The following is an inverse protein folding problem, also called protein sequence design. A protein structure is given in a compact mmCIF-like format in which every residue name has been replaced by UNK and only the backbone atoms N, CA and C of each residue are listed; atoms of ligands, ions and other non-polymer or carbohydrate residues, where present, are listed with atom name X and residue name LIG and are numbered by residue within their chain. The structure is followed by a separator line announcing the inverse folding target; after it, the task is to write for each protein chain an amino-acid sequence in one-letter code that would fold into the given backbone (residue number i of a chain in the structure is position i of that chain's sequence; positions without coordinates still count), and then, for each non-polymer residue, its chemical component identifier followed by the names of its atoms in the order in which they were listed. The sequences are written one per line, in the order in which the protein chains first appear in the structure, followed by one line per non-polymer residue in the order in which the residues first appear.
data_IF_768081955881
#
_entry.id   IF_768081955881
#
_cell.length_a   1.000
_cell.length_b   1.000
_cell.length_c   1.000
_cell.angle_alpha   90.00
_cell.angle_beta   90.00
_cell.angle_gamma   90.00
#
_symmetry.space_group_name_H-M   'P 1'
#
loop_
_entity.id
_entity.type
_entity.pdbx_description
1 polymer ?
#
# COMPACT_ATOMS: atom_id res chain seq x y z
N UNK A 1 -10.55 -21.34 -3.51
CA UNK A 1 -10.16 -19.69 -2.94
C UNK A 1 -9.83 -19.36 -4.55
N UNK A 2 -10.10 -18.09 -5.05
CA UNK A 2 -9.28 -17.31 -6.15
C UNK A 2 -9.25 -16.14 -5.52
N UNK A 3 -7.88 -15.67 -5.54
CA UNK A 3 -7.51 -14.42 -4.81
C UNK A 3 -7.42 -13.42 -6.12
N UNK A 4 -7.40 -11.86 -6.10
CA UNK A 4 -7.69 -10.94 -7.13
C UNK A 4 -6.81 -9.63 -7.11
N UNK A 5 -5.92 -9.42 -7.10
CA UNK A 5 -5.00 -8.26 -6.90
C UNK A 5 -5.64 -6.81 -8.19
N UNK A 6 -6.20 -5.84 -7.53
CA UNK A 6 -6.29 -4.33 -8.55
C UNK A 6 -5.26 -3.39 -8.05
N UNK A 7 -4.41 -3.04 -9.04
CA UNK A 7 -4.23 -2.31 -8.34
C UNK A 7 -4.11 -1.00 -9.44
N UNK A 8 -4.31 0.25 -9.34
CA UNK A 8 -4.44 1.14 -10.36
C UNK A 8 -4.31 2.36 -9.74
N UNK A 9 -3.02 2.86 -10.61
CA UNK A 9 -1.92 3.92 -10.24
C UNK A 9 -2.26 5.14 -11.64
N UNK A 10 -2.14 6.51 -10.63
CA UNK A 10 -1.83 7.65 -11.84
C UNK A 10 -0.69 8.33 -11.23
N UNK A 11 0.00 8.46 -11.95
CA UNK A 11 1.17 9.16 -11.80
C UNK A 11 1.46 10.62 -12.65
N UNK A 12 1.42 11.66 -11.95
CA UNK A 12 1.62 12.95 -12.23
C UNK A 12 2.82 13.56 -12.22
N UNK A 13 3.97 13.75 -13.26
CA UNK A 13 5.21 14.30 -13.36
C UNK A 13 5.50 15.96 -13.45
N UNK A 14 5.88 16.64 -12.74
CA UNK A 14 6.16 18.08 -13.10
C UNK A 14 7.84 18.39 -13.41
N UNK A 15 8.26 17.74 -14.44
CA UNK A 15 9.87 17.76 -14.66
C UNK A 15 10.58 18.10 -13.31
N UNK A 16 11.82 18.54 -13.12
CA UNK A 16 12.36 18.37 -12.07
C UNK A 16 11.82 18.99 -10.70
N UNK A 17 10.83 19.62 -10.40
CA UNK A 17 9.88 20.03 -9.42
C UNK A 17 9.51 19.68 -8.25
N UNK A 18 8.31 18.34 -8.82
CA UNK A 18 7.64 17.73 -8.06
C UNK A 18 6.97 16.76 -8.86
N UNK A 19 6.99 15.29 -8.29
CA UNK A 19 5.98 14.51 -8.54
C UNK A 19 5.43 13.85 -7.64
N UNK A 20 4.19 13.03 -8.15
CA UNK A 20 2.85 12.41 -7.17
C UNK A 20 2.61 11.64 -8.15
N UNK A 21 2.95 10.24 -7.23
CA UNK A 21 1.92 9.31 -7.36
C UNK A 21 1.00 8.78 -6.57
N UNK A 22 -0.76 8.80 -7.12
CA UNK A 22 -1.72 8.36 -6.55
C UNK A 22 -1.80 7.00 -7.10
N UNK A 23 -1.96 5.99 -5.97
CA UNK A 23 -1.92 4.15 -6.26
C UNK A 23 -3.60 4.25 -5.27
N UNK A 24 -4.52 3.48 -6.06
CA UNK A 24 -5.90 2.76 -5.69
C UNK A 24 -5.29 1.36 -5.32
N UNK A 25 -4.68 0.65 -4.46
CA UNK A 25 -4.81 -0.66 -4.13
C UNK A 25 -6.38 -1.38 -3.95
N UNK A 26 -6.17 -2.33 -4.19
CA UNK A 26 -7.49 -3.66 -4.10
C UNK A 26 -7.09 -4.69 -3.95
N UNK A 27 -7.82 -5.40 -2.78
CA UNK A 27 -7.69 -7.08 -2.74
C UNK A 27 -8.63 -7.95 -2.45
N UNK A 28 -9.42 -8.27 -3.32
CA UNK A 28 -10.40 -9.20 -3.71
C UNK A 28 -10.39 -10.76 -3.44
N UNK A 29 -11.19 -10.98 -2.52
CA UNK A 29 -10.81 -12.62 -2.46
C UNK A 29 -12.45 -12.90 -2.80
N UNK A 30 -12.52 -13.92 -3.65
CA UNK A 30 -13.74 -15.15 -4.09
C UNK A 30 -13.58 -16.76 -3.08
N UNK A 31 -14.39 -16.75 -2.55
CA UNK A 31 -14.06 -18.50 -1.97
C UNK A 31 -15.52 -19.03 -2.28
N UNK A 32 -15.38 -20.04 -2.93
CA UNK A 32 -16.53 -21.35 -2.70
C UNK A 32 -15.89 -22.33 -1.98
N UNK A 33 -16.68 -22.65 -1.38
CA UNK A 33 -16.60 -24.01 -0.32
C UNK A 33 -17.90 -24.58 -0.22
N UNK A 34 -17.43 -25.74 -0.41
CA UNK A 34 -18.33 -27.19 -0.74
C UNK A 34 -18.21 -27.71 1.31
N UNK A 35 -19.60 -28.20 1.63
CA UNK A 35 -20.27 -28.76 2.53
C UNK A 35 -20.59 -29.90 2.86
N UNK A 36 -21.39 -30.00 1.68
CA UNK A 36 -21.95 -31.59 1.60
C UNK A 36 -22.96 -30.71 -0.28
N UNK A 37 -23.31 -32.44 -0.57
CA UNK A 37 -23.60 -32.93 -1.55
C UNK A 37 -24.75 -31.73 -2.12
N UNK A 38 -25.51 -30.62 -1.16
CA UNK A 38 -26.52 -29.96 -2.03
C UNK A 38 -25.76 -28.36 -1.71
N UNK A 39 -25.21 -28.31 -0.84
CA UNK A 39 -25.04 -26.59 -0.72
C UNK A 39 -23.67 -26.13 -0.65
N UNK A 40 -24.19 -25.14 -1.63
CA UNK A 40 -22.40 -24.41 -2.34
C UNK A 40 -22.50 -23.10 -0.96
N UNK A 41 -21.51 -22.69 -0.61
CA UNK A 41 -21.25 -21.35 -0.31
C UNK A 41 -20.75 -20.83 -1.16
N UNK A 42 -20.87 -19.95 -1.30
CA UNK A 42 -20.06 -18.12 -2.47
C UNK A 42 -19.61 -17.51 -1.79
N UNK A 43 -18.57 -16.78 -0.70
CA UNK A 43 -17.78 -15.66 -0.06
C UNK A 43 -17.66 -14.63 -1.16
N UNK A 44 -17.58 -13.71 -0.72
CA UNK A 44 -16.85 -12.19 -1.37
C UNK A 44 -16.56 -11.60 -0.63
N UNK A 45 -15.36 -11.33 -0.05
CA UNK A 45 -14.83 -9.89 0.42
C UNK A 45 -13.48 -9.47 0.18
N UNK A 46 -13.61 -7.99 0.73
CA UNK A 46 -12.68 -7.06 0.33
C UNK A 46 -11.87 -6.83 1.43
N UNK A 47 -10.80 -7.70 1.07
CA UNK A 47 -9.78 -7.57 2.43
C UNK A 47 -8.97 -6.59 3.00
N UNK A 48 -7.98 -6.10 1.35
CA UNK A 48 -7.71 -4.43 1.48
C UNK A 48 -8.42 -3.55 0.42
N UNK A 49 -8.47 -2.35 1.17
CA UNK A 49 -8.39 -0.97 0.10
C UNK A 49 -7.60 0.23 0.74
N UNK A 50 -6.87 0.55 -0.45
CA UNK A 50 -5.83 1.21 0.08
C UNK A 50 -5.66 2.81 -0.40
N UNK A 51 -5.43 3.48 -0.28
CA UNK A 51 -5.09 4.76 -1.18
C UNK A 51 -3.76 5.36 -0.52
N UNK A 52 -2.98 5.05 -1.39
CA UNK A 52 -1.29 5.38 -1.63
C UNK A 52 -1.13 6.51 -2.13
N UNK A 53 -0.55 7.61 -1.73
CA UNK A 53 0.29 8.50 -2.82
C UNK A 53 1.35 9.02 -2.08
N UNK A 54 2.58 9.00 -3.00
CA UNK A 54 3.82 9.14 -2.84
C UNK A 54 4.50 10.55 -4.28
N UNK A 55 5.53 10.90 -3.68
CA UNK A 55 6.24 11.59 -4.49
C UNK A 55 6.85 12.65 -4.03
N UNK A 56 7.86 13.58 -4.51
CA UNK A 56 8.57 14.83 -4.16
C UNK A 56 8.30 15.84 -4.36
N UNK A 57 8.63 16.74 -3.68
CA UNK A 57 8.47 18.08 -3.66
C UNK A 57 9.77 19.24 -3.30
N UNK A 58 10.10 20.28 -4.33
CA UNK A 58 10.90 20.95 -4.77
C UNK A 58 12.02 20.26 -4.86
N UNK A 59 12.41 19.45 -4.38
CA UNK A 59 13.62 18.51 -4.54
C UNK A 59 13.78 17.41 -4.56
N UNK A 60 13.60 16.39 -5.17
CA UNK A 60 14.36 15.10 -5.72
C UNK A 60 14.92 14.53 -3.81
N UNK A 61 15.48 15.44 -3.27
CA UNK A 61 15.84 14.76 -2.21
C UNK A 61 14.97 14.80 -0.99
N UNK A 62 13.50 16.15 -1.36
CA UNK A 62 12.69 15.51 -0.46
C UNK A 62 11.61 15.17 -0.49
N UNK A 63 10.67 14.23 -0.32
CA UNK A 63 9.91 12.73 -0.15
C UNK A 63 9.04 13.05 0.28
N UNK A 64 7.79 12.20 0.24
CA UNK A 64 6.63 12.30 0.95
C UNK A 64 6.25 11.52 0.77
N UNK A 65 5.50 10.72 1.48
CA UNK A 65 4.62 9.32 1.44
C UNK A 65 3.25 9.54 2.31
N UNK A 66 2.11 9.67 2.01
CA UNK A 66 0.89 9.04 2.53
C UNK A 66 0.17 8.10 2.33
N UNK A 67 -0.60 6.70 3.35
CA UNK A 67 -1.20 5.83 3.24
C UNK A 67 -2.37 6.00 3.82
N UNK A 68 -3.48 5.83 3.19
CA UNK A 68 -4.85 5.70 3.91
C UNK A 68 -5.22 3.89 3.72
N UNK A 69 -5.94 3.04 4.65
CA UNK A 69 -6.75 2.52 4.63
C UNK A 69 -8.32 2.35 5.09
N UNK A 70 -8.72 1.65 3.90
CA UNK A 70 -10.43 1.21 4.20
C UNK A 70 -10.84 -0.12 4.63
N UNK A 71 -10.26 -0.79 5.64
CA UNK A 71 -10.29 -1.85 6.57
C UNK A 71 -11.72 -1.59 7.18
N UNK A 72 -12.88 -2.68 6.86
CA UNK A 72 -13.69 -2.66 8.22
C UNK A 72 -14.65 -1.43 8.01
N UNK A 73 -14.99 -0.89 7.09
CA UNK A 73 -15.62 -0.24 6.57
C UNK A 73 -15.08 1.78 8.18
N UNK A 74 -13.93 1.69 8.25
CA UNK A 74 -13.30 2.61 8.80
C UNK A 74 -11.87 3.07 8.11
N UNK A 75 -11.83 4.49 7.75
CA UNK A 75 -10.76 5.16 7.68
C UNK A 75 -9.59 5.55 8.15
N UNK A 76 -8.25 4.49 7.72
CA UNK A 76 -7.24 4.29 8.99
C UNK A 76 -6.25 5.16 8.22
N UNK A 77 -5.29 6.18 9.19
CA UNK A 77 -3.81 6.12 8.63
C UNK A 77 -2.70 5.12 8.85
N UNK A 78 -2.08 4.76 7.68
CA UNK A 78 -0.99 4.05 8.23
C UNK A 78 0.17 4.50 8.38
N UNK A 79 0.18 5.35 7.27
CA UNK A 79 2.11 5.28 7.03
C UNK A 79 1.67 7.00 6.49
N UNK A 80 2.18 8.35 7.09
CA UNK A 80 2.48 9.51 6.58
C UNK A 80 3.16 9.99 7.18
N UNK A 81 4.61 10.33 6.29
CA UNK A 81 5.87 10.91 6.35
C UNK A 81 6.34 11.32 5.73
N UNK A 82 7.50 12.28 5.97
CA UNK A 82 8.07 13.10 5.13
C UNK A 82 9.90 12.81 5.59
N UNK A 83 10.22 12.57 3.96
CA UNK A 83 12.03 12.44 4.32
C UNK A 83 12.50 13.03 3.73
N UNK A 84 13.46 13.73 4.54
CA UNK A 84 14.52 14.97 3.44
C UNK A 84 16.06 14.18 3.53
N UNK A 85 16.76 13.86 2.52
CA UNK A 85 18.30 13.32 2.51
C UNK A 85 18.82 14.94 1.95
N UNK A 86 19.43 15.12 3.19
CA UNK A 86 21.21 16.12 2.63
C UNK A 86 22.42 15.39 2.97
N UNK A 87 23.44 15.16 1.97
CA UNK A 87 24.65 13.99 2.34
C UNK A 87 24.22 12.54 2.39
N UNK A 88 25.35 12.62 3.56
CA UNK A 88 25.43 11.18 4.62
C UNK A 88 23.96 11.59 5.65
N UNK A 89 23.27 12.37 5.78
CA UNK A 89 22.44 12.23 6.34
C UNK A 89 21.11 12.61 5.97
N UNK A 90 20.19 11.53 6.89
CA UNK A 90 18.66 11.48 6.50
C UNK A 90 17.71 11.57 7.05
N UNK A 91 16.74 12.26 7.56
CA UNK A 91 15.99 12.90 8.25
C UNK A 91 14.39 12.45 8.31
N UNK A 92 13.93 11.68 8.85
CA UNK A 92 12.22 11.42 8.32
C UNK A 92 11.43 11.90 9.59
N UNK A 93 10.25 12.80 9.17
CA UNK A 93 9.04 12.94 10.31
C UNK A 93 7.78 12.69 9.64
N UNK A 94 7.25 11.94 10.78
CA UNK A 94 5.48 11.78 11.11
C UNK A 94 5.14 10.29 11.60
N UNK A 95 4.34 9.80 11.10
CA UNK A 95 4.14 8.35 11.63
C UNK A 95 4.68 7.42 10.44
N UNK A 96 5.52 6.38 10.83
CA UNK A 96 5.59 4.90 9.60
C UNK A 96 5.88 3.51 10.83
N UNK A 97 5.46 3.04 9.86
CA UNK A 97 5.69 1.53 10.32
C UNK A 97 7.19 1.43 10.86
N UNK A 98 7.68 1.10 11.97
CA UNK A 98 8.61 1.01 12.27
C UNK A 98 9.50 -0.54 11.20
N UNK A 99 10.02 -0.60 10.40
CA UNK A 99 11.05 -2.31 10.21
C UNK A 99 11.63 -2.73 10.92
N UNK A 100 10.84 -3.80 11.70
CA UNK A 100 11.85 -4.95 12.57
C UNK A 100 12.85 -6.04 11.83
N UNK A 101 11.82 -5.91 10.42
CA UNK A 101 12.76 -7.35 9.66
C UNK A 101 13.37 -6.69 7.85
N UNK A 102 14.17 -7.26 7.71
CA UNK A 102 14.78 -6.94 6.49
C UNK A 102 13.54 -7.07 5.54
N UNK A 103 13.09 -8.09 5.40
CA UNK A 103 11.72 -8.47 4.63
C UNK A 103 10.73 -7.67 4.55
N UNK A 104 10.75 -6.47 5.68
CA UNK A 104 9.90 -4.83 5.67
C UNK A 104 10.31 -4.26 5.23
N UNK A 105 11.43 -3.71 5.02
CA UNK A 105 12.52 -3.01 4.03
C UNK A 105 11.81 -2.75 2.73
N UNK A 106 11.71 -4.02 2.46
CA UNK A 106 11.09 -4.27 0.68
C UNK A 106 9.63 -4.06 0.45
N UNK A 107 8.74 -3.28 -0.10
CA UNK A 107 8.06 -2.38 -0.44
C UNK A 107 6.90 -3.55 -0.31
N UNK A 108 5.34 -3.49 0.32
CA UNK A 108 4.48 -4.51 0.07
C UNK A 108 3.97 -5.06 -1.47
N UNK A 109 4.36 -3.79 -2.38
CA UNK A 109 4.03 -3.75 -3.63
C UNK A 109 5.19 -4.82 -4.17
N UNK A 110 5.98 -5.28 -4.12
CA UNK A 110 6.95 -6.19 -4.64
C UNK A 110 7.09 -7.67 -4.22
N UNK A 111 6.29 -7.73 -3.04
CA UNK A 111 6.27 -9.33 -2.26
C UNK A 111 5.57 -9.87 -3.28
N UNK A 112 6.16 -10.89 -3.93
CA UNK A 112 5.32 -11.83 -4.93
C UNK A 112 4.79 -13.00 -3.90
N UNK A 113 4.61 -13.04 -2.74
CA UNK A 113 3.76 -13.87 -1.79
C UNK A 113 2.99 -13.24 -0.85
N UNK A 114 1.86 -14.15 -0.63
CA UNK A 114 0.75 -12.90 0.01
C UNK A 114 0.77 -13.00 1.78
N UNK A 115 1.31 -13.98 1.85
CA UNK A 115 1.56 -14.59 3.39
C UNK A 115 3.16 -13.84 4.19
N UNK A 116 3.08 -13.73 5.05
CA UNK A 116 4.65 -13.45 5.85
C UNK A 116 4.82 -14.73 7.16
N UNK A 117 5.52 -15.57 7.03
CA UNK A 117 6.19 -16.41 8.27
C UNK A 117 6.64 -15.90 9.05
#
# INVERSE_FOLDING_TARGET
MVWALLVVSLQIYSGEAASADLAIRGQFLYSLSYRDKNNWYEGFSIRRARLITDGFFLRKETKYELQLTLEGGSVSLRDLYIDSSYNMWGVRLGQWKVPYNREEINSSSRLELVDRS
#
